data_IF_368232857379
#
_entry.id   IF_368232857379
#
_cell.length_a   1.000
_cell.length_b   1.000
_cell.length_c   1.000
_cell.angle_alpha   90.00
_cell.angle_beta   90.00
_cell.angle_gamma   90.00
#
_symmetry.space_group_name_H-M   'P 1'
#
loop_
_entity.id
_entity.type
_entity.pdbx_description
1 polymer ?
#
# COMPACT_ATOMS: atom_id res chain seq x y z
N UNK A 1 -19.59 32.79 56.64
CA UNK A 1 -19.02 31.62 55.54
C UNK A 1 -19.96 31.59 54.83
N UNK A 2 -20.14 32.36 53.26
CA UNK A 2 -21.03 32.35 52.50
C UNK A 2 -19.79 32.70 50.83
N UNK A 3 -20.28 31.73 49.85
CA UNK A 3 -18.86 31.62 49.04
C UNK A 3 -19.58 32.68 47.81
N UNK A 4 -18.50 33.28 47.62
CA UNK A 4 -18.78 34.24 46.50
C UNK A 4 -18.94 33.08 45.07
N UNK A 5 -19.81 33.61 44.35
CA UNK A 5 -20.14 33.03 42.78
C UNK A 5 -18.95 34.12 41.87
N UNK A 6 -17.99 34.02 41.66
CA UNK A 6 -17.57 35.17 40.50
C UNK A 6 -17.97 34.06 39.13
N UNK A 7 -18.44 34.50 38.34
CA UNK A 7 -19.07 34.69 36.86
C UNK A 7 -17.60 34.64 36.37
N UNK A 8 -16.56 34.29 35.87
CA UNK A 8 -15.32 34.22 35.24
C UNK A 8 -15.97 34.50 33.78
N UNK A 9 -15.89 35.35 33.27
CA UNK A 9 -16.37 35.62 31.89
C UNK A 9 -15.29 34.65 30.98
N UNK A 10 -15.45 33.54 30.88
CA UNK A 10 -14.07 32.60 30.29
C UNK A 10 -14.43 33.54 28.41
N UNK A 11 -13.47 34.02 28.02
CA UNK A 11 -12.95 34.13 26.58
C UNK A 11 -13.55 32.93 25.69
N UNK A 12 -14.21 33.23 25.03
CA UNK A 12 -14.77 32.15 24.20
C UNK A 12 -13.41 31.78 22.99
N UNK A 13 -12.85 30.66 22.79
CA UNK A 13 -12.04 30.39 22.21
C UNK A 13 -12.27 30.32 21.19
N UNK A 14 -12.19 31.27 20.26
CA UNK A 14 -12.59 31.85 18.58
C UNK A 14 -11.35 30.50 18.21
N UNK A 15 -12.11 29.60 17.72
CA UNK A 15 -11.82 28.06 16.74
C UNK A 15 -11.16 29.01 15.45
N UNK A 16 -10.48 29.93 15.38
CA UNK A 16 -9.97 30.07 14.15
C UNK A 16 -9.87 29.28 12.85
N UNK A 17 -11.11 29.05 12.75
CA UNK A 17 -10.71 27.99 10.80
C UNK A 17 -10.29 29.34 10.39
N UNK A 18 -8.70 28.04 9.94
CA UNK A 18 -7.98 28.90 9.09
C UNK A 18 -8.62 28.16 7.84
N UNK A 19 -8.91 29.34 6.92
CA UNK A 19 -9.37 28.86 5.59
C UNK A 19 -8.15 28.24 5.02
N UNK A 20 -8.84 27.27 4.33
CA UNK A 20 -8.04 26.39 3.51
C UNK A 20 -7.81 26.67 2.52
N UNK A 21 -6.46 27.24 2.04
CA UNK A 21 -6.18 27.63 0.64
C UNK A 21 -4.93 26.33 -0.24
N UNK A 22 -5.78 25.52 -0.90
CA UNK A 22 -5.24 24.87 -1.55
C UNK A 22 -3.81 25.14 -1.99
N UNK A 23 -2.82 24.29 -2.11
CA UNK A 23 -1.54 25.07 -2.41
C UNK A 23 -1.65 24.74 -4.08
N UNK A 24 -0.52 25.76 -4.93
CA UNK A 24 -0.39 25.52 -6.18
C UNK A 24 -0.33 24.02 -6.81
N UNK A 25 -0.54 23.77 -7.80
CA UNK A 25 -0.19 22.70 -8.50
C UNK A 25 1.11 22.77 -8.19
N UNK A 26 1.94 20.98 -8.22
CA UNK A 26 3.02 20.89 -8.53
C UNK A 26 3.73 21.28 -9.92
N UNK A 27 4.96 21.76 -9.93
CA UNK A 27 5.27 22.29 -11.25
C UNK A 27 5.71 20.67 -12.22
N UNK A 28 5.46 20.88 -12.98
CA UNK A 28 5.70 19.26 -13.84
C UNK A 28 7.34 18.92 -14.04
N UNK A 29 8.17 19.63 -13.78
CA UNK A 29 9.71 19.55 -13.64
C UNK A 29 9.93 20.58 -12.58
N UNK A 30 10.56 20.42 -11.24
CA UNK A 30 10.96 20.56 -10.85
C UNK A 30 12.82 19.87 -10.58
N UNK A 31 13.70 20.94 -11.13
CA UNK A 31 15.28 19.91 -11.04
C UNK A 31 15.84 20.14 -9.70
N UNK A 32 14.95 21.43 -8.89
CA UNK A 32 16.06 21.33 -7.25
C UNK A 32 15.65 20.75 -6.58
N UNK A 33 14.46 19.76 -6.42
CA UNK A 33 14.04 18.49 -5.88
C UNK A 33 15.79 17.11 -5.54
N UNK A 34 16.33 17.39 -6.81
CA UNK A 34 17.08 16.34 -6.78
C UNK A 34 18.58 16.69 -6.39
N UNK A 35 18.60 17.99 -5.52
CA UNK A 35 19.48 18.49 -4.53
C UNK A 35 19.25 18.69 -2.94
N UNK A 36 17.78 18.26 -2.81
CA UNK A 36 17.61 18.14 -1.17
C UNK A 36 18.03 16.28 -0.97
N UNK A 37 18.53 16.78 0.33
CA UNK A 37 18.75 14.92 1.07
C UNK A 37 17.40 14.21 1.06
N UNK A 38 16.54 15.06 1.65
CA UNK A 38 14.96 14.17 1.88
C UNK A 38 14.93 13.65 0.44
N UNK A 39 15.08 14.03 -0.60
CA UNK A 39 14.64 13.10 -1.64
C UNK A 39 15.26 12.06 -1.83
N UNK A 40 16.33 12.02 -1.79
CA UNK A 40 16.86 10.80 -1.80
C UNK A 40 16.91 9.44 -0.67
N UNK A 41 16.31 10.27 0.59
CA UNK A 41 16.08 9.22 1.99
C UNK A 41 14.28 8.67 1.33
N UNK A 42 14.01 9.83 0.70
CA UNK A 42 12.47 9.35 0.31
C UNK A 42 12.73 8.23 -0.75
N UNK A 43 13.53 8.55 -1.69
CA UNK A 43 13.58 7.09 -2.40
C UNK A 43 14.35 6.00 -1.93
N UNK A 44 15.19 6.08 -1.32
CA UNK A 44 15.55 4.71 -0.26
C UNK A 44 14.44 4.40 0.28
N UNK A 45 13.42 5.23 0.99
CA UNK A 45 12.03 4.50 1.90
C UNK A 45 11.12 3.67 1.20
N UNK A 46 11.04 4.39 -0.19
CA UNK A 46 10.56 3.59 -1.23
C UNK A 46 10.78 1.90 -2.00
N UNK A 47 12.12 2.16 -1.80
CA UNK A 47 12.99 0.86 -2.09
C UNK A 47 12.59 0.11 -1.01
N UNK A 48 13.58 -0.05 0.32
CA UNK A 48 13.04 -0.46 1.14
C UNK A 48 11.57 -1.02 1.45
N UNK A 49 10.73 -0.09 1.60
CA UNK A 49 9.27 -0.67 1.53
C UNK A 49 8.70 -1.67 0.55
N UNK A 50 9.01 -1.24 -1.13
CA UNK A 50 8.76 -2.35 -2.24
C UNK A 50 9.42 -3.71 -1.43
N UNK A 51 11.22 -3.64 -1.30
CA UNK A 51 11.52 -5.00 -0.79
C UNK A 51 11.12 -5.46 -0.30
N UNK A 52 10.84 -4.96 1.58
CA UNK A 52 10.07 -5.83 2.44
C UNK A 52 8.51 -6.10 2.05
N UNK A 53 7.83 -5.10 1.10
CA UNK A 53 6.57 -5.36 0.81
C UNK A 53 6.55 -7.20 -0.29
N UNK A 54 7.10 -6.96 -1.20
CA UNK A 54 7.62 -7.95 -2.16
C UNK A 54 8.03 -9.55 -1.54
N UNK A 55 8.86 -8.71 -0.27
CA UNK A 55 9.79 -10.35 0.41
C UNK A 55 8.49 -11.26 0.83
N UNK A 56 7.74 -10.23 2.29
CA UNK A 56 7.15 -10.74 3.24
C UNK A 56 6.23 -11.79 2.77
N UNK A 57 5.12 -11.26 1.11
CA UNK A 57 3.71 -11.33 0.30
C UNK A 57 4.43 -12.93 -0.30
N UNK A 58 5.31 -12.77 -1.12
CA UNK A 58 5.88 -13.79 -2.06
C UNK A 58 6.26 -15.09 -1.08
N UNK A 59 7.11 -14.64 0.01
CA UNK A 59 7.13 -15.70 0.94
C UNK A 59 6.28 -16.32 1.89
N UNK A 60 5.04 -15.71 2.11
CA UNK A 60 3.62 -16.00 2.63
C UNK A 60 2.92 -16.74 1.57
N UNK A 61 2.98 -16.42 0.02
CA UNK A 61 2.34 -17.56 -0.89
C UNK A 61 3.11 -18.33 -0.95
N UNK A 62 4.74 -18.55 -1.21
CA UNK A 62 5.22 -19.74 -1.25
C UNK A 62 4.91 -20.87 -0.33
N UNK A 63 5.33 -20.35 0.96
CA UNK A 63 4.72 -20.94 2.28
C UNK A 63 3.44 -22.00 2.57
N UNK A 64 2.66 -21.27 2.08
CA UNK A 64 1.23 -21.56 1.86
C UNK A 64 1.04 -22.32 0.50
N UNK A 65 1.49 -22.68 -0.23
CA UNK A 65 1.23 -23.30 -1.92
C UNK A 65 2.37 -24.87 -1.13
N UNK A 66 3.31 -24.18 -0.54
CA UNK A 66 4.27 -26.05 -0.02
C UNK A 66 3.57 -26.34 0.86
N UNK A 67 2.54 -25.68 1.73
CA UNK A 67 1.92 -26.69 2.84
C UNK A 67 0.97 -26.84 2.94
N UNK A 68 -0.13 -26.61 2.06
CA UNK A 68 -1.14 -27.01 0.96
C UNK A 68 -0.98 -27.83 -0.54
N UNK A 69 0.58 -28.20 0.08
CA UNK A 69 0.69 -29.58 -1.12
C UNK A 69 0.47 -30.95 -0.98
N UNK A 70 -0.86 -31.76 -1.45
CA UNK A 70 -0.47 -32.60 -0.49
C UNK A 70 0.48 -34.18 -1.20
N UNK A 71 1.18 -33.80 -1.84
CA UNK A 71 2.21 -34.38 -2.77
C UNK A 71 3.61 -34.17 -2.07
N UNK A 72 3.49 -33.19 -1.23
CA UNK A 72 4.47 -33.14 -0.18
C UNK A 72 4.17 -33.47 1.28
N UNK A 73 3.41 -33.51 1.24
CA UNK A 73 2.64 -34.54 2.33
C UNK A 73 1.67 -35.41 2.35
N UNK A 74 2.33 -36.82 2.33
CA UNK A 74 0.98 -37.81 1.60
C UNK A 74 0.55 -38.81 3.31
N UNK A 75 -0.80 -38.37 2.84
CA UNK A 75 -1.59 -38.97 4.44
C UNK A 75 -1.77 -37.57 5.55
N UNK A 76 -1.14 -36.65 5.44
CA UNK A 76 -2.09 -35.47 5.77
C UNK A 76 -2.76 -34.98 5.23
N UNK A 77 -4.14 -34.04 6.49
CA UNK A 77 -5.19 -33.22 6.10
C UNK A 77 -4.52 -31.96 5.38
N UNK A 78 -4.26 -31.72 4.37
CA UNK A 78 -3.55 -30.62 3.67
C UNK A 78 -4.39 -29.67 3.18
N UNK A 79 -5.65 -29.93 2.92
CA UNK A 79 -6.71 -29.29 2.17
C UNK A 79 -6.97 -27.70 3.16
N UNK A 80 -6.87 -28.08 4.22
CA UNK A 80 -6.96 -26.75 5.24
C UNK A 80 -5.69 -26.59 5.77
N UNK A 81 -4.23 -26.65 5.67
CA UNK A 81 -3.51 -26.72 6.28
C UNK A 81 -2.63 -24.93 5.68
N UNK A 82 -1.38 -24.03 6.39
CA UNK A 82 -1.09 -23.23 6.18
C UNK A 82 -2.00 -21.98 7.02
N UNK A 83 -1.97 -20.91 6.37
CA UNK A 83 -2.31 -19.71 6.16
C UNK A 83 -3.60 -19.67 5.78
N UNK A 84 -3.72 -20.27 4.31
CA UNK A 84 -5.10 -19.62 3.88
C UNK A 84 -4.64 -18.96 2.64
N UNK A 85 -5.84 -18.89 1.67
CA UNK A 85 -6.06 -17.60 0.75
C UNK A 85 -6.23 -16.18 1.55
N UNK A 86 -7.24 -16.23 2.42
CA UNK A 86 -7.65 -15.49 3.38
C UNK A 86 -5.89 -14.80 3.90
N UNK A 87 -5.23 -15.09 4.78
CA UNK A 87 -4.02 -14.96 5.26
C UNK A 87 -3.01 -14.56 4.29
N UNK A 88 -2.81 -15.36 3.18
CA UNK A 88 -2.25 -14.13 2.52
C UNK A 88 -2.93 -13.05 1.82
N UNK A 89 -4.28 -12.72 1.19
CA UNK A 89 -5.09 -11.60 1.32
C UNK A 89 -4.55 -10.50 2.66
N UNK A 90 -4.29 -10.69 3.87
CA UNK A 90 -4.06 -10.38 4.95
C UNK A 90 -2.18 -9.88 4.95
N UNK A 91 -1.65 -10.78 4.18
CA UNK A 91 -0.29 -10.96 4.01
C UNK A 91 -0.02 -9.31 2.88
N UNK A 92 -0.82 -9.24 2.28
CA UNK A 92 -0.75 -8.12 1.53
C UNK A 92 -1.57 -6.64 1.81
N UNK A 93 -2.75 -7.00 2.56
CA UNK A 93 -3.06 -5.70 2.98
C UNK A 93 -2.24 -5.23 4.11
N UNK A 94 -2.56 -6.04 5.41
CA UNK A 94 -1.13 -5.49 6.60
C UNK A 94 -0.36 -5.00 6.22
N UNK A 95 0.97 -5.26 4.65
CA UNK A 95 1.89 -5.13 4.87
C UNK A 95 1.77 -3.75 3.81
N UNK A 96 0.84 -3.26 3.25
CA UNK A 96 0.54 -2.21 2.59
C UNK A 96 0.05 -1.09 3.70
N UNK A 97 -0.25 -1.92 4.54
CA UNK A 97 -1.16 -0.28 5.84
C UNK A 97 0.48 -0.41 6.72
N UNK A 98 1.25 -1.50 7.06
CA UNK A 98 2.42 -0.94 8.09
C UNK A 98 3.11 -0.48 7.27
N UNK A 99 4.02 -0.42 5.67
CA UNK A 99 4.59 0.13 4.97
C UNK A 99 3.99 1.75 4.66
N UNK A 100 2.97 2.23 3.84
CA UNK A 100 2.77 3.01 4.35
C UNK A 100 2.31 4.35 5.39
N UNK A 101 2.04 3.25 6.55
CA UNK A 101 2.49 3.88 7.59
C UNK A 101 3.72 4.71 8.15
N UNK A 102 4.69 3.68 7.60
CA UNK A 102 6.04 4.19 8.32
C UNK A 102 6.50 5.20 7.19
N UNK A 103 6.01 5.63 5.69
CA UNK A 103 7.02 5.72 4.26
C UNK A 103 5.98 7.44 4.92
N UNK A 104 4.90 7.05 5.35
CA UNK A 104 3.77 8.10 4.59
C UNK A 104 4.73 9.74 5.11
N UNK A 105 5.35 10.10 6.22
CA UNK A 105 6.08 10.74 6.38
C UNK A 105 6.83 11.27 5.81
N UNK A 106 7.90 10.09 5.11
CA UNK A 106 9.08 10.75 4.38
C UNK A 106 9.22 10.58 3.26
N UNK A 107 8.56 9.50 2.33
CA UNK A 107 8.23 9.37 1.05
C UNK A 107 6.36 9.98 0.78
N UNK A 108 5.64 10.00 1.17
CA UNK A 108 4.07 9.85 0.76
C UNK A 108 3.76 8.21 0.98
N UNK A 109 4.52 7.14 1.01
CA UNK A 109 3.72 5.85 1.21
C UNK A 109 3.23 5.42 -0.24
N UNK A 110 3.88 5.92 -1.33
CA UNK A 110 3.57 4.99 -2.54
C UNK A 110 3.38 4.18 -2.83
N UNK A 111 4.74 3.17 -2.66
CA UNK A 111 4.82 1.76 -2.90
C UNK A 111 4.60 0.88 -3.76
N UNK A 112 3.95 1.79 -4.68
CA UNK A 112 3.02 1.02 -6.30
C UNK A 112 3.45 2.27 -7.18
N UNK A 113 3.65 1.63 -8.71
CA UNK A 113 3.98 2.65 -9.76
C UNK A 113 2.37 3.16 -9.94
N UNK A 114 1.64 2.74 -9.97
CA UNK A 114 0.13 2.88 -10.14
C UNK A 114 -0.30 4.00 -9.43
N UNK A 115 -0.15 4.08 -7.94
CA UNK A 115 -0.40 4.53 -6.73
C UNK A 115 0.44 6.00 -7.46
N UNK A 116 2.08 6.27 -7.51
CA UNK A 116 2.49 7.00 -7.71
C UNK A 116 2.11 7.98 -9.34
N UNK A 117 1.98 7.19 -10.53
CA UNK A 117 1.51 7.24 -11.62
C UNK A 117 -0.15 8.07 -11.70
N UNK A 118 -0.85 7.76 -10.46
CA UNK A 118 -2.25 8.57 -10.75
C UNK A 118 -2.12 9.81 -9.70
N UNK A 119 -1.30 9.71 -8.38
CA UNK A 119 -0.77 10.77 -7.94
C UNK A 119 0.00 11.77 -8.69
N UNK A 120 0.77 11.78 -9.80
CA UNK A 120 1.74 12.20 -10.84
C UNK A 120 -0.02 13.03 -11.67
N UNK A 121 -1.14 12.42 -12.48
CA UNK A 121 -1.73 12.89 -12.93
C UNK A 121 -2.78 13.89 -12.25
N UNK A 122 -2.74 13.57 -10.94
CA UNK A 122 -3.31 14.63 -10.49
C UNK A 122 -2.71 15.72 -9.88
N UNK A 123 -1.36 15.85 -10.32
CA UNK A 123 -0.71 17.09 -9.77
C UNK A 123 -0.09 17.26 -8.80
N UNK A 124 0.00 16.10 -7.90
CA UNK A 124 0.47 15.97 -6.71
C UNK A 124 1.88 15.21 -6.19
N UNK A 125 2.39 15.25 -7.46
CA UNK A 125 3.89 14.95 -7.73
C UNK A 125 4.24 15.16 -9.00
N UNK A 126 5.66 15.72 -8.59
CA UNK A 126 6.44 16.27 -9.80
C UNK A 126 7.02 14.49 -10.59
N UNK A 127 7.24 15.32 -12.12
CA UNK A 127 7.22 14.24 -13.21
C UNK A 127 8.93 13.51 -12.63
N UNK A 128 9.60 14.20 -12.29
CA UNK A 128 10.80 13.68 -11.72
C UNK A 128 11.17 13.04 -10.62
N UNK A 129 10.51 13.15 -9.12
CA UNK A 129 10.05 12.52 -8.67
C UNK A 129 9.38 11.11 -8.93
N UNK A 130 7.78 11.27 -9.91
CA UNK A 130 6.98 9.99 -9.88
C UNK A 130 8.10 9.22 -10.75
N UNK A 131 8.72 9.34 -11.53
CA UNK A 131 9.77 8.70 -12.73
C UNK A 131 10.86 7.83 -11.65
N UNK A 132 11.38 8.25 -10.71
CA UNK A 132 12.46 8.21 -9.71
C UNK A 132 11.59 7.40 -8.46
N UNK A 133 10.65 7.56 -7.94
CA UNK A 133 10.06 6.67 -7.23
C UNK A 133 9.37 5.35 -8.41
N UNK A 134 9.10 5.01 -9.52
CA UNK A 134 8.83 3.54 -10.11
C UNK A 134 10.05 3.01 -10.14
N UNK A 135 11.25 3.57 -10.28
CA UNK A 135 12.83 2.94 -10.99
C UNK A 135 12.86 2.37 -9.52
N UNK A 136 12.86 3.28 -8.18
CA UNK A 136 12.77 2.71 -6.96
C UNK A 136 12.08 1.46 -6.46
N UNK A 137 10.87 1.35 -6.89
CA UNK A 137 9.88 0.54 -6.41
C UNK A 137 9.75 -0.79 -7.42
N UNK A 138 10.41 -0.41 -8.62
CA UNK A 138 10.95 -1.78 -9.35
C UNK A 138 12.08 -2.45 -9.03
N UNK A 139 13.24 -1.57 -8.61
CA UNK A 139 13.99 -2.59 -7.94
C UNK A 139 14.28 -3.25 -6.78
N UNK A 140 13.61 -2.22 -5.93
CA UNK A 140 12.92 -3.13 -4.46
C UNK A 140 12.15 -4.28 -4.39
N UNK A 141 11.29 -4.20 -5.53
CA UNK A 141 10.63 -5.56 -5.74
C UNK A 141 10.75 -6.62 -6.31
N UNK A 142 12.12 -6.29 -7.30
CA UNK A 142 12.90 -7.04 -7.42
C UNK A 142 14.35 -7.99 -6.40
N UNK A 143 14.50 -6.32 -5.73
CA UNK A 143 15.50 -7.51 -5.09
C UNK A 143 14.57 -8.22 -3.52
N UNK A 144 13.45 -7.85 -3.53
CA UNK A 144 12.44 -8.51 -2.59
C UNK A 144 11.99 -9.77 -2.97
N UNK A 145 11.70 -9.96 -4.31
CA UNK A 145 11.74 -11.43 -4.73
C UNK A 145 12.71 -12.05 -5.28
N UNK A 146 14.15 -12.19 -4.94
CA UNK A 146 15.34 -12.13 -5.28
C UNK A 146 15.94 -12.67 -3.74
N UNK A 147 15.57 -12.12 -3.12
CA UNK A 147 15.61 -12.68 -1.39
C UNK A 147 14.57 -14.15 -1.47
N UNK A 148 13.43 -13.86 -1.68
CA UNK A 148 12.92 -15.23 -1.74
C UNK A 148 13.40 -16.33 -2.39
N UNK A 149 13.58 -15.53 -3.65
CA UNK A 149 14.31 -17.25 -4.68
C UNK A 149 16.09 -17.19 -3.36
N UNK A 150 16.64 -16.41 -3.22
CA UNK A 150 17.70 -16.80 -2.64
C UNK A 150 17.46 -17.75 -1.85
N UNK A 151 16.82 -17.70 -0.57
CA UNK A 151 16.86 -18.44 0.31
C UNK A 151 15.80 -19.61 0.53
N UNK A 152 14.72 -19.83 -0.37
CA UNK A 152 14.20 -21.20 -0.43
C UNK A 152 13.88 -21.15 -2.44
N UNK A 153 15.10 -21.68 -3.18
CA UNK A 153 15.31 -21.73 -4.69
C UNK A 153 14.54 -23.02 -4.91
N UNK A 154 14.28 -23.77 -4.26
CA UNK A 154 13.56 -25.22 -4.55
C UNK A 154 12.10 -24.88 -4.49
N UNK A 155 11.91 -24.46 -3.35
CA UNK A 155 10.35 -24.05 -3.58
C UNK A 155 9.59 -23.49 -4.34
N UNK A 156 10.28 -22.02 -4.59
CA UNK A 156 10.04 -20.54 -4.99
C UNK A 156 9.99 -21.04 -6.70
N UNK A 157 10.59 -22.08 -7.76
CA UNK A 157 10.50 -22.69 -8.75
C UNK A 157 9.39 -23.34 -8.75
N UNK A 158 9.07 -24.35 -7.98
CA UNK A 158 8.31 -25.22 -7.55
C UNK A 158 6.78 -24.78 -7.78
N UNK A 159 6.88 -23.64 -6.80
CA UNK A 159 5.51 -23.21 -6.88
C UNK A 159 5.43 -21.71 -7.87
N UNK A 160 5.82 -21.66 -8.30
CA UNK A 160 5.43 -20.13 -9.52
C UNK A 160 6.19 -19.11 -9.52
N UNK A 161 6.82 -18.96 -7.81
CA UNK A 161 7.51 -17.65 -7.37
C UNK A 161 6.96 -16.77 -6.92
N UNK A 162 5.59 -16.86 -6.81
CA UNK A 162 4.62 -15.89 -6.47
C UNK A 162 4.18 -15.18 -7.66
N UNK A 163 4.60 -15.25 -9.20
CA UNK A 163 4.39 -14.65 -10.08
C UNK A 163 2.76 -14.39 -10.11
N UNK A 164 2.11 -13.41 -10.59
CA UNK A 164 0.74 -12.76 -11.23
C UNK A 164 0.30 -13.90 -12.88
N UNK A 165 -0.60 -14.55 -12.78
CA UNK A 165 -0.69 -15.58 -14.05
C UNK A 165 -2.39 -15.36 -14.14
N UNK A 166 -2.97 -15.72 -15.49
CA UNK A 166 -4.29 -15.82 -15.37
C UNK A 166 -4.54 -17.28 -14.90
N UNK A 167 -5.60 -17.47 -14.23
CA UNK A 167 -5.85 -18.46 -13.98
C UNK A 167 -7.03 -19.17 -15.01
N UNK A 168 -6.54 -20.75 -15.15
CA UNK A 168 -7.42 -21.64 -16.37
C UNK A 168 -8.82 -21.15 -16.34
N UNK A 169 -9.10 -21.27 -17.43
CA UNK A 169 -10.43 -20.97 -17.84
C UNK A 169 -11.14 -19.26 -17.87
N UNK A 170 -10.39 -18.19 -17.55
CA UNK A 170 -10.21 -16.92 -18.27
C UNK A 170 -9.66 -16.48 -19.12
N UNK A 171 -10.48 -15.89 -19.71
CA UNK A 171 -9.77 -14.86 -20.84
C UNK A 171 -9.17 -13.42 -20.55
N UNK A 172 -8.14 -13.06 -21.31
CA UNK A 172 -7.24 -12.18 -21.15
C UNK A 172 -8.47 -10.83 -21.29
N UNK A 173 -9.53 -10.52 -21.92
CA UNK A 173 -10.07 -9.11 -21.30
C UNK A 173 -10.48 -9.35 -20.09
N UNK A 174 -11.25 -10.69 -19.26
CA UNK A 174 -11.26 -10.72 -18.27
C UNK A 174 -10.33 -10.29 -16.77
N UNK A 175 -9.12 -10.98 -17.33
CA UNK A 175 -7.78 -10.54 -16.44
C UNK A 175 -8.03 -9.22 -16.54
N UNK A 176 -7.57 -8.30 -17.81
CA UNK A 176 -7.17 -7.07 -17.82
C UNK A 176 -8.62 -6.00 -17.14
N UNK A 177 -10.03 -6.79 -17.11
CA UNK A 177 -11.28 -6.17 -16.70
C UNK A 177 -10.69 -5.87 -15.11
N UNK A 178 -9.95 -7.02 -14.35
CA UNK A 178 -10.28 -7.40 -13.20
C UNK A 178 -8.59 -6.50 -12.47
N UNK A 179 -8.19 -6.33 -13.16
CA UNK A 179 -6.95 -5.17 -12.73
C UNK A 179 -6.76 -4.08 -13.08
N UNK A 180 -7.59 -3.78 -14.05
CA UNK A 180 -8.00 -2.53 -14.09
C UNK A 180 -9.40 -1.72 -13.37
N UNK A 181 -10.47 -2.55 -12.48
CA UNK A 181 -11.60 -2.25 -11.63
C UNK A 181 -10.10 -2.37 -10.21
N UNK A 182 -9.72 -3.12 -9.72
CA UNK A 182 -8.88 -3.55 -8.66
C UNK A 182 -7.93 -1.68 -8.48
N UNK A 183 -7.18 -2.05 -9.35
CA UNK A 183 -6.12 -0.87 -9.31
C UNK A 183 -7.34 0.72 -9.17
N UNK A 184 -8.19 1.01 -9.80
CA UNK A 184 -9.03 1.84 -9.84
C UNK A 184 -9.41 2.32 -8.04
N UNK A 185 -10.09 0.78 -7.88
CA UNK A 185 -10.26 1.22 -6.25
C UNK A 185 -8.94 1.43 -5.11
N UNK A 186 -7.52 1.01 -5.59
CA UNK A 186 -6.82 1.24 -4.83
C UNK A 186 -6.15 2.37 -4.83
N UNK A 187 -6.75 3.09 -5.66
CA UNK A 187 -5.84 4.77 -6.56
C UNK A 187 -7.08 5.79 -6.02
N UNK A 188 -8.43 5.33 -6.27
CA UNK A 188 -9.42 6.03 -5.30
C UNK A 188 -9.33 5.86 -3.91
N UNK A 189 -9.20 4.90 -3.21
CA UNK A 189 -9.03 4.97 -1.91
C UNK A 189 -7.76 5.77 -1.37
N UNK A 190 -6.47 6.02 -1.88
CA UNK A 190 -5.62 6.82 -1.83
C UNK A 190 -6.11 7.89 -2.09
N UNK A 191 -6.29 8.35 -3.07
CA UNK A 191 -7.15 9.56 -3.53
C UNK A 191 -7.65 10.55 -2.29
N UNK A 192 -8.95 9.57 -1.59
CA UNK A 192 -10.04 9.76 -0.69
C UNK A 192 -8.95 10.08 0.40
N UNK A 193 -8.29 9.72 0.65
CA UNK A 193 -7.64 9.88 2.42
C UNK A 193 -6.56 10.57 2.50
N UNK A 194 -6.17 10.82 1.19
CA UNK A 194 -4.56 12.16 1.01
C UNK A 194 -5.72 13.44 1.94
N UNK A 195 -4.77 13.88 2.52
CA UNK A 195 -4.66 15.40 3.85
C UNK A 195 -4.65 16.40 2.90
N UNK A 196 -5.59 17.33 3.04
CA UNK A 196 -5.62 18.35 2.42
C UNK A 196 -4.82 19.41 3.06
N UNK A 197 -4.11 19.17 4.14
CA UNK A 197 -3.39 20.07 5.63
C UNK A 197 -2.10 19.20 5.48
N UNK A 198 -1.62 18.61 4.88
CA UNK A 198 -0.15 18.11 5.17
C UNK A 198 0.27 17.06 4.10
N UNK A 199 1.71 17.56 4.18
CA UNK A 199 2.74 17.08 3.44
C UNK A 199 4.01 16.37 3.72
N UNK A 200 4.65 15.37 3.18
CA UNK A 200 6.02 14.57 3.39
C UNK A 200 7.04 15.46 3.08
N UNK A 201 7.91 15.48 3.79
CA UNK A 201 9.05 16.46 5.05
C UNK A 201 9.74 16.77 3.49
N UNK A 202 9.81 17.89 3.49
CA UNK A 202 10.01 18.81 2.20
C UNK A 202 10.01 18.46 1.22
N UNK A 203 8.57 18.31 0.44
CA UNK A 203 8.22 17.78 -0.99
C UNK A 203 6.24 17.97 -0.95
N UNK A 204 5.94 18.23 -2.16
CA UNK A 204 4.80 18.58 -2.22
C UNK A 204 3.93 17.42 -2.43
N UNK A 205 4.42 16.16 -1.92
CA UNK A 205 3.70 14.79 -1.74
C UNK A 205 2.69 14.66 -0.33
N UNK A 206 1.20 14.41 -0.37
CA UNK A 206 0.55 14.83 0.84
C UNK A 206 0.80 13.84 1.22
N UNK A 207 0.18 14.17 2.79
CA UNK A 207 0.35 12.79 3.81
C UNK A 207 -0.94 12.31 4.09
N UNK A 208 -0.68 11.83 5.14
CA UNK A 208 -2.03 10.95 5.54
C UNK A 208 -2.52 10.43 6.94
N UNK A 209 -2.84 11.60 7.43
CA UNK A 209 -2.94 11.34 9.01
C UNK A 209 -4.03 10.26 9.81
N UNK A 210 -5.07 9.92 8.70
CA UNK A 210 -6.26 9.15 8.84
C UNK A 210 -6.96 7.84 8.89
N UNK A 211 -5.57 7.30 8.19
CA UNK A 211 -6.22 5.76 7.95
C UNK A 211 -6.69 4.95 9.66
N UNK A 212 -6.76 5.95 10.60
CA UNK A 212 -7.77 5.10 11.71
C UNK A 212 -8.99 5.49 11.67
N UNK A 213 -9.43 6.34 11.25
CA UNK A 213 -11.36 6.64 11.22
C UNK A 213 -11.94 5.74 10.17
N UNK A 214 -11.11 5.62 8.89
CA UNK A 214 -12.09 4.84 7.50
C UNK A 214 -12.08 3.56 7.35
N UNK A 215 -11.32 2.87 8.74
CA UNK A 215 -11.26 1.31 8.86
C UNK A 215 -12.78 0.57 9.31
N UNK A 216 -13.86 1.32 9.76
CA UNK A 216 -14.73 0.99 9.63
C UNK A 216 -15.79 0.96 8.49
N UNK A 217 -15.39 1.01 7.69
CA UNK A 217 -15.92 1.33 6.24
C UNK A 217 -15.11 0.49 5.03
N UNK A 218 -14.22 0.01 4.91
CA UNK A 218 -13.39 -0.69 4.08
C UNK A 218 -13.02 -2.11 4.70
N UNK A 219 -13.53 -2.36 6.00
CA UNK A 219 -13.74 -4.14 6.37
C UNK A 219 -15.33 -4.33 5.89
N UNK A 220 -15.94 -4.19 5.66
CA UNK A 220 -17.55 -4.14 4.96
C UNK A 220 -17.45 -4.98 3.47
N UNK A 221 -16.36 -4.53 3.10
CA UNK A 221 -16.23 -5.23 1.43
C UNK A 221 -15.63 -6.14 1.42
N UNK A 222 -16.15 -7.20 2.07
CA UNK A 222 -15.71 -8.42 1.35
C UNK A 222 -16.75 -9.27 0.71
N UNK A 223 -16.96 -9.30 -0.54
CA UNK A 223 -18.19 -10.52 -0.85
C UNK A 223 -18.25 -11.57 0.04
N UNK A 224 -19.09 -12.15 0.45
CA UNK A 224 -19.11 -13.31 0.50
C UNK A 224 -19.44 -14.17 -0.64
N UNK A 225 -18.32 -15.01 -1.18
CA UNK A 225 -18.37 -15.81 -1.56
C UNK A 225 -18.14 -17.18 -0.87
N UNK A 226 -18.47 -17.46 -0.20
CA UNK A 226 -18.84 -18.81 0.29
C UNK A 226 -19.44 -19.59 -1.31
N UNK A 227 -19.39 -20.39 -1.46
CA UNK A 227 -20.12 -21.39 -2.36
C UNK A 227 -19.89 -22.54 -1.57
N UNK A 228 -21.04 -23.34 -1.37
CA UNK A 228 -21.27 -24.39 -0.75
C UNK A 228 -20.00 -25.32 -1.86
N UNK A 229 -19.52 -26.65 -0.92
CA UNK A 229 -19.55 -27.29 -1.61
C UNK A 229 -20.71 -28.71 -0.92
N UNK A 230 -20.89 -30.10 -1.75
CA UNK A 230 -20.45 -30.22 -2.76
C UNK A 230 -21.13 -31.08 -3.96
N UNK A 231 -20.90 -31.06 -5.19
CA UNK A 231 -21.96 -31.67 -5.89
C UNK A 231 -20.76 -31.36 -7.27
#
# INVERSE_FOLDING_TARGET
>A
MAKDFQVATGVSAEFTVKDYTDPPPAPLVDAEELTKWSFYRALIAEFIATLLFLYVTIATVIGYKHQSDADAFPGADTACAGVGVLGIAWAFGGMIFILVYCTAGISGGHINPAVTFGLFLARKVSLVRAVLYMVAQCLGAICGVGLVKGFQRAYFVKYGGGANGLAEGYSKGTGLAAEIIGTFVLVYTVFSATDPKRSARDSTSRFWPHFQLDLRCLWCTSPPFRLPGPA
#
